data_IF_784787705688
#
_entry.id   IF_784787705688
#
_cell.length_a   1.000
_cell.length_b   1.000
_cell.length_c   1.000
_cell.angle_alpha   90.00
_cell.angle_beta   90.00
_cell.angle_gamma   90.00
#
_symmetry.space_group_name_H-M   'P 1'
#
loop_
_entity.id
_entity.type
_entity.pdbx_description
1 polymer ?
#
# COMPACT_ATOMS: atom_id res chain seq x y z
N UNK A 1 16.18 -2.43 20.40
CA UNK A 1 15.23 -3.38 19.90
C UNK A 1 16.38 -4.03 18.47
N UNK A 2 16.86 -4.98 18.39
CA UNK A 2 17.12 -5.28 16.15
C UNK A 2 15.54 -5.12 15.48
N UNK A 3 15.86 -4.57 14.51
CA UNK A 3 14.64 -4.75 14.09
C UNK A 3 14.42 -6.13 13.13
N UNK A 4 13.30 -5.77 12.69
CA UNK A 4 12.64 -7.11 12.03
C UNK A 4 13.22 -7.61 11.14
N UNK A 5 12.94 -9.16 11.01
CA UNK A 5 13.89 -9.69 9.75
C UNK A 5 12.42 -9.89 8.98
N UNK A 6 12.54 -9.51 7.90
CA UNK A 6 11.26 -9.74 6.88
C UNK A 6 11.56 -11.15 5.29
N UNK A 7 13.03 -11.03 5.66
CA UNK A 7 13.62 -12.10 4.39
C UNK A 7 12.79 -13.56 4.64
N UNK A 8 11.64 -13.75 4.93
CA UNK A 8 10.49 -14.39 4.49
C UNK A 8 9.58 -13.76 3.00
N UNK A 9 9.65 -12.56 2.79
CA UNK A 9 9.26 -12.33 2.06
C UNK A 9 10.13 -11.87 0.65
N UNK A 10 9.67 -12.50 -0.38
CA UNK A 10 10.86 -12.89 -1.60
C UNK A 10 11.11 -11.41 -2.48
N UNK A 11 10.30 -10.73 -1.72
CA UNK A 11 9.78 -8.77 -2.25
C UNK A 11 10.48 -8.03 -1.57
N UNK A 12 10.83 -8.59 -0.49
CA UNK A 12 11.59 -7.79 0.63
C UNK A 12 12.52 -6.50 0.26
N UNK A 13 12.70 -5.63 1.02
CA UNK A 13 14.24 -4.47 0.85
C UNK A 13 14.79 -4.52 1.51
N UNK A 14 15.95 -4.98 1.86
CA UNK A 14 17.05 -5.28 2.46
C UNK A 14 17.43 -3.90 3.67
N UNK A 15 17.39 -3.29 2.95
CA UNK A 15 17.70 -1.56 3.35
C UNK A 15 16.40 -1.00 4.32
N UNK A 16 15.14 -1.89 4.03
CA UNK A 16 14.02 -1.50 5.08
C UNK A 16 14.22 -1.89 6.31
N UNK A 17 13.64 -0.96 8.03
CA UNK A 17 13.52 -1.36 9.01
C UNK A 17 12.54 -1.05 9.68
N UNK A 18 12.31 -1.57 10.45
CA UNK A 18 10.51 -1.68 10.94
C UNK A 18 11.00 -2.32 12.53
N UNK A 19 10.49 -2.28 13.31
CA UNK A 19 10.73 -2.35 15.32
C UNK A 19 9.70 -2.95 15.87
N UNK A 20 8.31 -2.38 15.50
CA UNK A 20 6.96 -2.78 16.25
C UNK A 20 6.67 -4.26 15.36
N UNK A 21 7.07 -5.27 16.52
CA UNK A 21 6.48 -6.49 16.43
C UNK A 21 5.10 -6.85 16.87
N UNK A 22 4.28 -6.05 17.72
CA UNK A 22 3.11 -6.21 17.60
C UNK A 22 2.38 -6.02 16.20
N UNK A 23 2.60 -5.25 15.27
CA UNK A 23 2.14 -4.87 14.06
C UNK A 23 2.05 -6.23 12.91
N UNK A 24 3.36 -6.46 12.94
CA UNK A 24 3.95 -7.48 12.41
C UNK A 24 3.27 -8.83 12.58
N UNK A 25 3.08 -9.00 14.42
CA UNK A 25 2.24 -10.72 14.60
C UNK A 25 0.72 -10.52 14.10
N UNK A 26 0.22 -8.90 14.20
CA UNK A 26 -1.62 -9.01 13.84
C UNK A 26 -1.33 -8.92 12.19
N UNK A 27 -0.49 -8.61 11.36
CA UNK A 27 -0.42 -8.83 10.16
C UNK A 27 -0.46 -10.23 9.90
N UNK A 28 0.41 -11.10 10.47
CA UNK A 28 0.78 -12.53 10.57
C UNK A 28 -1.09 -13.17 10.64
N UNK A 29 -1.81 -12.26 11.93
CA UNK A 29 -2.46 -13.40 12.33
C UNK A 29 -4.06 -13.03 11.12
N UNK A 30 -3.95 -12.21 10.61
CA UNK A 30 -5.22 -11.64 9.12
C UNK A 30 -5.89 -10.71 10.10
N UNK A 31 -5.36 -9.51 11.15
CA UNK A 31 -6.54 -8.51 12.12
C UNK A 31 -6.94 -7.98 10.77
N UNK A 32 -8.23 -7.84 10.74
CA UNK A 32 -9.09 -7.26 9.61
C UNK A 32 -9.06 -5.74 8.63
N UNK A 33 -8.46 -4.92 10.59
CA UNK A 33 -8.19 -3.74 10.32
C UNK A 33 -6.59 -3.57 9.80
N UNK A 34 -6.10 -4.33 10.61
CA UNK A 34 -4.40 -4.12 10.24
C UNK A 34 -4.54 -4.67 8.30
N UNK A 35 -5.18 -6.10 8.23
CA UNK A 35 -5.20 -6.22 6.23
C UNK A 35 -5.74 -4.71 5.70
N UNK A 36 -6.86 -3.82 6.08
CA UNK A 36 -7.34 -2.99 5.68
C UNK A 36 -6.48 -1.68 5.09
N UNK A 37 -5.82 -1.49 6.29
CA UNK A 37 -4.71 -0.49 6.44
C UNK A 37 -3.19 -0.73 5.66
N UNK A 38 -3.33 -2.25 5.66
CA UNK A 38 -1.78 -2.46 4.61
C UNK A 38 -3.01 -2.56 3.00
N UNK A 39 -3.99 -2.76 2.87
CA UNK A 39 -4.20 -2.98 1.57
C UNK A 39 -4.68 -0.94 1.40
N UNK A 40 -5.06 -0.69 1.88
CA UNK A 40 -5.09 0.91 1.93
C UNK A 40 -3.33 1.66 1.44
N UNK A 41 -2.88 1.24 2.02
CA UNK A 41 -1.38 1.44 1.69
C UNK A 41 -0.85 0.70 0.25
N UNK A 42 -1.38 0.15 0.11
CA UNK A 42 -0.52 -0.66 -0.80
C UNK A 42 -1.63 -0.40 -2.67
N UNK A 43 -3.16 0.19 -2.26
CA UNK A 43 -3.84 0.68 -3.42
C UNK A 43 -3.76 1.71 -3.51
N UNK A 44 -4.44 2.88 -2.29
CA UNK A 44 -4.21 4.22 -2.66
C UNK A 44 -2.98 5.15 -2.10
N UNK A 45 -2.33 4.95 -4.03
CA UNK A 45 -1.13 5.79 -4.29
C UNK A 45 -1.11 5.78 -5.19
N UNK A 46 0.05 6.67 -6.00
CA UNK A 46 0.85 6.87 -7.86
C UNK A 46 1.71 6.27 -7.93
N UNK A 47 2.15 5.29 -6.96
CA UNK A 47 3.58 4.86 -7.07
C UNK A 47 3.80 4.05 -8.16
N UNK A 48 4.62 4.11 -9.31
CA UNK A 48 4.57 3.13 -10.36
C UNK A 48 5.70 2.01 -10.34
N UNK A 49 5.86 0.56 -10.17
CA UNK A 49 6.46 -0.30 -10.34
C UNK A 49 7.23 -0.18 -11.37
N UNK A 50 8.84 -0.79 -11.52
CA UNK A 50 9.68 -1.20 -12.38
C UNK A 50 9.94 -1.93 -11.95
N UNK A 51 10.74 -3.34 -12.95
CA UNK A 51 11.34 -4.10 -12.92
C UNK A 51 13.52 -3.94 -13.46
N UNK A 52 14.24 -3.59 -12.56
CA UNK A 52 15.49 -3.40 -13.04
C UNK A 52 15.98 -4.63 -12.89
N UNK A 53 16.69 -5.47 -13.56
CA UNK A 53 17.47 -6.27 -13.62
C UNK A 53 17.01 -7.74 -12.08
N UNK A 54 15.66 -8.10 -12.77
CA UNK A 54 14.64 -9.01 -12.24
C UNK A 54 13.87 -8.23 -10.49
N UNK A 55 14.60 -7.60 -10.66
CA UNK A 55 14.21 -6.68 -8.93
C UNK A 55 13.05 -5.92 -8.99
N UNK A 56 12.23 -5.72 -8.16
CA UNK A 56 10.88 -4.89 -8.14
C UNK A 56 11.72 -3.35 -7.56
N UNK A 57 11.08 -1.96 -8.18
CA UNK A 57 11.87 -1.17 -7.83
C UNK A 57 10.30 -0.01 -7.68
N UNK A 58 9.98 0.41 -6.74
CA UNK A 58 8.94 1.86 -6.76
C UNK A 58 9.37 2.89 -7.05
N UNK A 59 9.00 3.76 -7.71
CA UNK A 59 9.01 5.02 -8.88
C UNK A 59 7.77 5.96 -8.31
N UNK A 60 8.17 6.71 -7.07
CA UNK A 60 7.23 7.18 -6.50
C UNK A 60 7.41 8.79 -6.84
N UNK A 61 6.17 9.88 -6.54
CA UNK A 61 6.35 11.01 -6.60
C UNK A 61 7.30 12.06 -5.73
N UNK A 62 6.79 11.65 -4.48
CA UNK A 62 7.05 12.11 -3.31
C UNK A 62 7.42 10.99 -2.16
N UNK A 63 8.27 11.28 -1.43
CA UNK A 63 9.31 10.56 -0.02
C UNK A 63 7.99 9.96 0.32
N UNK A 64 7.11 10.20 1.03
CA UNK A 64 6.18 10.00 1.27
C UNK A 64 5.72 8.49 0.99
N UNK A 65 4.97 8.80 -0.47
CA UNK A 65 4.37 7.85 -1.14
C UNK A 65 5.26 6.63 -1.38
N UNK A 66 6.70 6.73 -1.26
CA UNK A 66 7.95 5.50 -1.01
C UNK A 66 7.72 4.96 -0.20
N UNK A 67 7.56 5.87 1.29
CA UNK A 67 7.77 5.19 2.17
C UNK A 67 6.65 4.08 2.81
N UNK A 68 5.49 4.64 2.73
CA UNK A 68 4.32 3.83 2.54
C UNK A 68 4.20 3.01 2.03
N UNK A 69 4.37 2.78 0.71
CA UNK A 69 4.21 1.38 -0.16
C UNK A 69 5.30 0.33 0.14
N UNK A 70 6.46 1.44 0.31
CA UNK A 70 7.42 0.07 0.64
C UNK A 70 7.58 -0.72 2.19
N UNK A 71 7.15 0.09 3.23
CA UNK A 71 5.99 -0.71 4.41
C UNK A 71 5.52 -1.60 3.94
N UNK A 72 3.90 -1.80 3.23
CA UNK A 72 3.36 -2.64 2.87
C UNK A 72 3.70 -3.70 2.07
N UNK A 73 4.62 -3.14 1.26
CA UNK A 73 5.75 -4.41 0.32
C UNK A 73 5.96 -5.75 1.18
N UNK A 74 6.90 -4.85 2.60
CA UNK A 74 7.70 -5.45 2.99
C UNK A 74 6.90 -6.82 3.72
N UNK A 75 5.45 -6.01 4.41
CA UNK A 75 4.88 -6.79 5.26
C UNK A 75 3.84 -7.45 4.49
N UNK A 76 3.94 -7.85 3.14
CA UNK A 76 3.81 -8.84 2.40
C UNK A 76 2.47 -8.09 1.28
N UNK A 77 1.99 -7.25 1.16
CA UNK A 77 1.07 -6.66 0.89
C UNK A 77 1.90 -5.65 -1.06
N UNK A 78 2.29 -6.56 -1.26
CA UNK A 78 3.28 -6.56 -2.63
C UNK A 78 2.51 -6.29 -4.07
N UNK A 79 2.56 -4.47 -3.89
CA UNK A 79 2.36 -4.09 -5.42
C UNK A 79 2.75 -4.32 -6.43
N UNK A 80 2.86 -5.28 -7.51
CA UNK A 80 3.26 -5.56 -8.76
C UNK A 80 3.15 -4.92 -9.59
N UNK A 81 1.79 -4.25 -10.08
CA UNK A 81 1.33 -3.77 -11.62
C UNK A 81 0.35 -2.88 -11.39
N UNK A 82 0.21 -1.85 -12.28
CA UNK A 82 -1.33 -1.31 -12.36
C UNK A 82 -1.44 -1.11 -13.63
N UNK A 83 -2.60 -1.23 -14.26
CA UNK A 83 -3.22 -1.27 -15.60
C UNK A 83 -4.37 0.44 -15.12
N UNK A 84 -5.07 0.27 -16.85
CA UNK A 84 -6.39 1.19 -16.35
C UNK A 84 -7.10 0.95 -15.41
N UNK A 85 -7.52 -0.47 -15.73
CA UNK A 85 -8.35 -1.70 -14.90
C UNK A 85 -8.08 -2.40 -13.66
N UNK A 86 -7.30 -2.70 -13.87
CA UNK A 86 -6.77 -3.80 -12.54
C UNK A 86 -5.44 -2.83 -11.81
N UNK A 87 -4.98 -3.67 -10.35
CA UNK A 87 -4.07 -3.67 -9.68
C UNK A 87 -3.78 -4.84 -8.90
N UNK A 88 -2.04 -5.67 -9.40
CA UNK A 88 -2.04 -6.66 -9.11
C UNK A 88 -1.27 -6.59 -7.75
N UNK A 89 -2.06 -6.62 -6.71
CA UNK A 89 -1.57 -7.26 -5.34
C UNK A 89 -2.36 -8.79 -5.35
N UNK A 90 -4.14 -8.69 -5.12
CA UNK A 90 -4.52 -9.73 -5.12
C UNK A 90 -5.89 -9.93 -6.53
N UNK A 91 -5.30 -8.99 -7.50
CA UNK A 91 -6.20 -8.94 -9.04
C UNK A 91 -7.18 -7.91 -8.36
N UNK A 92 -7.42 -6.36 -7.84
CA UNK A 92 -8.33 -5.81 -7.40
C UNK A 92 -8.92 -5.36 -8.87
N UNK A 93 -10.02 -4.93 -8.72
CA UNK A 93 -10.59 -3.67 -10.13
C UNK A 93 -10.27 -2.21 -9.86
N UNK A 94 -10.04 -1.71 -10.45
CA UNK A 94 -9.47 -0.18 -10.55
C UNK A 94 -10.77 0.42 -10.79
N UNK A 95 -11.66 0.90 -10.21
CA UNK A 95 -12.73 1.72 -10.77
C UNK A 95 -12.45 3.23 -11.06
N UNK A 96 -11.55 3.76 -9.82
CA UNK A 96 -11.67 5.08 -10.16
C UNK A 96 -10.00 5.66 -9.41
N UNK A 97 -9.86 6.51 -9.86
CA UNK A 97 -8.37 6.99 -9.01
C UNK A 97 -9.09 8.78 -9.07
N UNK A 98 -9.15 9.40 -7.43
CA UNK A 98 -8.90 10.56 -7.14
C UNK A 98 -8.29 11.05 -6.56
N UNK A 99 -7.20 11.56 -7.54
CA UNK A 99 -5.49 12.11 -7.02
C UNK A 99 -5.85 13.20 -5.77
N UNK A 100 -4.70 12.85 -5.46
CA UNK A 100 -3.98 14.14 -4.60
C UNK A 100 -4.34 15.48 -5.36
N UNK A 101 -4.80 16.40 -4.63
CA UNK A 101 -4.73 17.93 -4.80
C UNK A 101 -4.69 18.79 -3.43
N UNK A 102 -4.29 19.80 -4.33
CA UNK A 102 -3.99 20.77 -2.69
C UNK A 102 -5.14 21.17 -1.80
N UNK A 103 -6.64 21.60 -3.12
CA UNK A 103 -7.72 21.75 -2.75
C UNK A 103 -8.06 20.58 -1.88
N UNK A 104 -8.23 19.34 -1.55
CA UNK A 104 -8.69 18.36 -1.36
C UNK A 104 -7.49 17.83 -0.14
N UNK A 105 -6.91 17.89 -0.40
CA UNK A 105 -5.65 17.39 0.83
C UNK A 105 -5.76 16.29 0.77
N UNK A 106 -6.35 15.48 0.28
CA UNK A 106 -6.58 13.50 0.23
C UNK A 106 -6.69 13.04 -1.15
N UNK A 107 -6.37 11.38 -1.33
CA UNK A 107 -6.20 11.04 -2.19
C UNK A 107 -7.53 9.60 -1.55
N UNK A 108 -8.05 9.21 -2.81
CA UNK A 108 -8.73 8.68 -2.87
C UNK A 108 -8.64 7.18 -3.91
N UNK A 109 -8.81 6.05 -3.68
CA UNK A 109 -9.05 4.91 -4.72
C UNK A 109 -10.48 4.15 -4.92
N UNK A 110 -11.26 4.02 -5.81
CA UNK A 110 -12.48 3.29 -5.62
C UNK A 110 -12.24 1.52 -6.38
N UNK A 111 -12.22 0.73 -5.87
CA UNK A 111 -11.86 -0.78 -6.47
C UNK A 111 -12.83 -1.87 -6.16
N UNK A 112 -12.75 -2.94 -7.46
CA UNK A 112 -13.39 -4.00 -6.54
C UNK A 112 -12.85 -5.08 -5.90
N UNK A 113 -12.70 -5.49 -5.05
CA UNK A 113 -12.04 -6.85 -4.98
C UNK A 113 -12.38 -7.80 -5.11
N UNK A 114 -11.63 -8.94 -4.77
CA UNK A 114 -11.88 -10.45 -5.41
C UNK A 114 -13.45 -11.15 -5.16
N UNK A 115 -13.84 -10.35 -4.06
CA UNK A 115 -15.19 -11.24 -3.59
C UNK A 115 -16.73 -10.24 -3.75
N UNK A 116 -15.88 -8.80 -4.82
CA UNK A 116 -17.14 -8.12 -5.82
C UNK A 116 -16.97 -7.44 -5.37
N UNK A 117 -16.80 -6.83 -3.95
CA UNK A 117 -17.24 -5.88 -3.19
C UNK A 117 -16.60 -4.73 -3.76
N UNK A 118 -17.39 -3.39 -3.54
CA UNK A 118 -16.58 -2.09 -3.73
C UNK A 118 -16.28 -1.73 -2.86
N UNK A 119 -15.41 -1.11 -2.62
CA UNK A 119 -14.34 -0.59 -1.28
C UNK A 119 -13.70 0.90 -1.98
N UNK A 120 -14.02 1.72 -1.02
CA UNK A 120 -13.00 3.52 -0.83
C UNK A 120 -12.10 3.23 -0.31
N UNK A 121 -10.48 3.39 -0.54
CA UNK A 121 -9.59 3.60 0.51
C UNK A 121 -9.56 4.73 0.27
N UNK A 122 -9.02 5.70 1.49
CA UNK A 122 -8.90 7.19 1.26
C UNK A 122 -7.44 7.57 2.31
N UNK A 123 -6.66 8.12 1.73
CA UNK A 123 -5.62 8.57 2.59
C UNK A 123 -5.83 10.30 2.39
N UNK A 124 -5.10 11.40 3.44
CA UNK A 124 -4.96 12.38 3.95
C UNK A 124 -4.47 12.88 5.00
N UNK A 125 -4.83 14.38 5.14
CA UNK A 125 -4.30 15.26 6.30
C UNK A 125 -5.66 14.87 7.06
N UNK A 126 -4.97 14.40 8.76
CA UNK A 126 -5.90 14.55 9.62
C UNK A 126 -7.06 15.10 9.73
N UNK A 127 -6.92 16.66 9.77
CA UNK A 127 -7.93 17.78 9.62
C UNK A 127 -9.36 17.56 8.68
N UNK A 128 -8.39 16.88 7.73
CA UNK A 128 -9.85 16.42 6.75
C UNK A 128 -10.48 15.21 6.40
N UNK A 129 -9.60 14.25 7.15
CA UNK A 129 -10.09 12.44 7.29
C UNK A 129 -11.47 12.57 8.06
N UNK A 130 -10.55 13.26 9.35
CA UNK A 130 -11.79 13.71 10.58
C UNK A 130 -12.60 14.54 10.26
N UNK A 131 -12.75 15.44 9.94
CA UNK A 131 -13.99 15.74 9.29
C UNK A 131 -15.41 15.49 8.69
N UNK A 132 -15.01 14.29 8.35
CA UNK A 132 -16.05 13.21 7.43
C UNK A 132 -16.29 12.16 8.46
#
# INVERSE_FOLDING_TARGET
MPAIDFSENPWFEPTFKFYDRTLLEDTKKGVYEVTEFWHLLALCHTVMPDRKSGQLEYQAQSPDEAALTSASRNFGYVFKSRTAHTITLEIYELLAILDFNNVRKRMSVVVRNPAGEIMLYCKGADTIILDR
#
